data_IF_615946565452
#
_entry.id   IF_615946565452
#
_cell.length_a   1.000
_cell.length_b   1.000
_cell.length_c   1.000
_cell.angle_alpha   90.00
_cell.angle_beta   90.00
_cell.angle_gamma   90.00
#
_symmetry.space_group_name_H-M   'P 1'
#
loop_
_entity.id
_entity.type
_entity.pdbx_description
1 polymer ?
#
# COMPACT_ATOMS: atom_id res chain seq x y z
N UNK A 1 -36.87 16.72 27.94
CA UNK A 1 -37.36 15.76 26.87
C UNK A 1 -36.44 16.11 25.43
N UNK A 2 -36.58 17.65 25.02
CA UNK A 2 -35.72 17.62 23.89
C UNK A 2 -34.75 17.18 24.03
N UNK A 3 -33.62 17.90 24.84
CA UNK A 3 -32.51 17.46 25.02
C UNK A 3 -31.90 15.88 25.17
N UNK A 4 -32.89 14.90 25.39
CA UNK A 4 -33.06 13.68 25.24
C UNK A 4 -32.98 13.38 23.72
N UNK A 5 -33.94 13.65 23.22
CA UNK A 5 -34.56 13.15 21.51
C UNK A 5 -33.02 13.60 20.76
N UNK A 6 -32.33 15.06 20.94
CA UNK A 6 -31.54 15.15 20.30
C UNK A 6 -29.78 14.35 20.84
N UNK A 7 -30.07 13.82 22.17
CA UNK A 7 -28.62 12.95 22.36
C UNK A 7 -29.24 11.83 21.45
N UNK A 8 -30.06 11.09 21.68
CA UNK A 8 -30.24 10.00 20.98
C UNK A 8 -30.46 10.16 19.55
N UNK A 9 -30.81 11.05 18.58
CA UNK A 9 -30.42 11.10 17.18
C UNK A 9 -28.60 11.70 17.35
N UNK A 10 -27.99 12.00 17.99
CA UNK A 10 -26.46 11.47 17.43
C UNK A 10 -25.86 10.63 18.32
N UNK A 11 -26.27 9.99 18.94
CA UNK A 11 -25.47 8.57 19.24
C UNK A 11 -25.62 7.57 18.01
N UNK A 12 -26.72 7.48 17.46
CA UNK A 12 -27.55 6.57 16.05
C UNK A 12 -26.88 7.35 14.96
N UNK A 13 -26.63 8.38 15.03
CA UNK A 13 -25.78 9.34 13.41
C UNK A 13 -24.38 9.01 14.11
N UNK A 14 -23.54 8.39 15.08
CA UNK A 14 -22.25 8.46 15.51
C UNK A 14 -22.07 7.14 15.32
N UNK A 15 -22.97 6.12 15.48
CA UNK A 15 -23.39 5.28 15.61
C UNK A 15 -23.03 4.55 13.48
N UNK A 16 -24.06 4.84 12.61
CA UNK A 16 -23.98 4.90 11.75
C UNK A 16 -22.69 5.34 10.61
N UNK A 17 -22.31 6.75 11.05
CA UNK A 17 -20.78 7.22 10.58
C UNK A 17 -19.47 6.29 11.16
N UNK A 18 -19.80 5.57 12.25
CA UNK A 18 -18.47 4.56 12.61
C UNK A 18 -18.52 3.42 11.95
N UNK A 19 -19.88 2.71 11.63
CA UNK A 19 -19.88 1.66 10.55
C UNK A 19 -19.19 2.34 8.97
N UNK A 20 -19.80 2.99 8.80
CA UNK A 20 -19.53 3.66 7.20
C UNK A 20 -17.85 3.96 7.17
N UNK A 21 -17.11 4.85 8.15
CA UNK A 21 -15.90 4.31 8.77
C UNK A 21 -15.20 3.70 7.85
N UNK A 22 -15.93 2.63 9.18
CA UNK A 22 -14.99 0.98 8.93
C UNK A 22 -15.03 0.39 7.78
N UNK A 23 -16.37 0.50 7.37
CA UNK A 23 -16.61 -0.34 6.17
C UNK A 23 -15.05 0.59 4.65
N UNK A 24 -15.05 1.63 4.57
CA UNK A 24 -14.12 2.06 4.13
C UNK A 24 -12.77 1.94 4.50
N UNK A 25 -12.44 0.99 5.57
CA UNK A 25 -10.81 0.68 5.94
C UNK A 25 -10.66 2.30 6.94
N UNK A 26 -11.29 2.78 7.67
CA UNK A 26 -10.60 4.68 8.17
C UNK A 26 -10.89 4.20 9.50
N UNK A 27 -9.92 3.67 10.04
CA UNK A 27 -9.73 2.93 11.38
C UNK A 27 -10.11 4.01 12.75
N UNK A 28 -8.95 5.02 12.36
CA UNK A 28 -9.16 6.08 13.79
C UNK A 28 -10.38 6.84 13.84
N UNK A 29 -11.17 7.05 12.69
CA UNK A 29 -12.20 7.61 12.59
C UNK A 29 -13.70 6.92 12.89
N UNK A 30 -13.52 5.62 12.39
CA UNK A 30 -14.32 4.58 12.99
C UNK A 30 -14.38 4.61 14.73
N UNK A 31 -13.61 4.26 14.80
CA UNK A 31 -13.10 4.46 16.78
C UNK A 31 -14.05 5.20 17.59
N UNK A 32 -13.16 6.35 16.70
CA UNK A 32 -13.33 7.63 17.66
C UNK A 32 -15.15 7.83 17.71
N UNK A 33 -15.92 7.48 16.04
CA UNK A 33 -17.38 7.78 15.99
C UNK A 33 -17.92 6.72 17.44
N UNK A 34 -17.45 5.27 16.97
CA UNK A 34 -18.36 4.42 17.73
C UNK A 34 -17.72 4.58 19.21
N UNK A 35 -17.01 4.76 19.69
CA UNK A 35 -16.32 5.11 20.97
C UNK A 35 -17.48 6.05 21.96
N UNK A 36 -18.19 7.35 21.12
CA UNK A 36 -19.05 7.66 21.19
C UNK A 36 -20.16 7.84 21.16
N UNK A 37 -21.01 6.70 19.96
CA UNK A 37 -22.15 5.87 19.98
C UNK A 37 -22.45 5.10 21.41
N UNK A 38 -20.87 3.81 21.85
CA UNK A 38 -20.87 2.98 22.99
C UNK A 38 -21.36 3.91 24.33
N UNK A 39 -21.43 5.02 24.36
CA UNK A 39 -21.82 5.12 25.90
C UNK A 39 -23.36 5.62 26.13
N UNK A 40 -23.97 5.65 24.67
CA UNK A 40 -25.88 5.83 24.92
C UNK A 40 -25.94 4.26 24.94
N UNK A 41 -26.98 4.15 25.97
CA UNK A 41 -27.50 2.52 25.97
C UNK A 41 -28.50 2.29 24.83
N UNK A 42 -29.15 2.99 23.93
CA UNK A 42 -30.00 2.67 22.83
C UNK A 42 -29.15 2.19 21.96
N UNK A 43 -27.78 2.51 21.66
CA UNK A 43 -26.43 2.26 21.07
C UNK A 43 -25.72 1.25 21.02
N UNK A 44 -25.60 1.05 22.40
CA UNK A 44 -24.53 0.50 23.11
C UNK A 44 -24.56 -0.54 22.78
N UNK A 45 -25.12 -1.88 22.45
CA UNK A 45 -24.65 -3.32 22.27
C UNK A 45 -24.22 -3.54 20.79
N UNK A 46 -25.11 -2.11 19.34
CA UNK A 46 -24.26 -2.25 18.00
C UNK A 46 -23.33 -1.57 18.30
N UNK A 47 -22.96 -0.68 18.79
CA UNK A 47 -21.47 0.02 18.89
C UNK A 47 -20.14 -0.64 19.56
N UNK A 48 -20.46 -1.43 20.95
CA UNK A 48 -19.43 -2.31 21.32
C UNK A 48 -19.41 -3.78 20.20
N UNK A 49 -20.24 -4.03 20.12
CA UNK A 49 -20.12 -5.09 18.93
C UNK A 49 -19.36 -4.35 16.90
N UNK A 50 -19.64 -3.43 16.77
CA UNK A 50 -18.61 -2.65 16.16
C UNK A 50 -17.13 -2.71 16.30
N UNK A 51 -16.64 -1.88 17.65
CA UNK A 51 -15.70 -2.20 17.99
C UNK A 51 -14.97 -3.36 18.16
N UNK A 52 -15.67 -4.46 18.84
CA UNK A 52 -15.21 -5.40 19.04
C UNK A 52 -14.91 -6.22 17.99
N UNK A 53 -15.26 -6.22 16.66
CA UNK A 53 -15.18 -6.80 15.35
C UNK A 53 -13.93 -5.92 14.52
N UNK A 54 -13.44 -4.63 15.02
CA UNK A 54 -12.65 -3.74 14.05
C UNK A 54 -11.57 -4.06 15.00
N UNK A 55 -11.57 -4.60 16.30
CA UNK A 55 -10.52 -4.44 16.86
C UNK A 55 -10.57 -6.01 16.95
N UNK A 56 -10.59 -6.93 16.38
CA UNK A 56 -11.21 -8.03 16.16
C UNK A 56 -9.74 -8.18 15.01
N UNK A 57 -10.18 -7.88 13.74
CA UNK A 57 -9.55 -7.20 12.27
C UNK A 57 -7.74 -6.93 12.81
N UNK A 58 -7.99 -6.07 13.68
CA UNK A 58 -6.49 -5.06 14.02
C UNK A 58 -5.55 -6.04 14.52
N UNK A 59 -6.59 -7.18 15.58
CA UNK A 59 -5.86 -7.83 16.59
C UNK A 59 -5.07 -9.39 15.87
N UNK A 60 -5.89 -9.84 15.06
CA UNK A 60 -5.59 -10.91 14.67
C UNK A 60 -5.32 -11.17 12.92
N UNK A 61 -5.85 -10.16 12.37
CA UNK A 61 -6.82 -10.34 10.78
C UNK A 61 -6.41 -9.43 10.31
N UNK A 62 -5.04 -8.37 10.43
CA UNK A 62 -4.62 -7.10 9.51
C UNK A 62 -3.55 -7.67 8.71
N UNK A 63 -3.09 -8.44 9.30
CA UNK A 63 -1.47 -8.73 9.03
C UNK A 63 -1.18 -9.15 7.15
N UNK A 64 -0.80 -8.20 6.16
CA UNK A 64 -0.24 -8.33 5.56
C UNK A 64 -1.61 -8.21 4.17
N UNK A 65 -3.02 -7.55 5.04
CA UNK A 65 -4.43 -7.49 4.20
C UNK A 65 -3.88 -6.08 3.00
N UNK A 66 -3.02 -4.99 3.55
CA UNK A 66 -2.50 -4.01 2.73
C UNK A 66 -0.90 -4.11 2.64
N UNK A 67 -0.56 -3.33 2.01
CA UNK A 67 0.95 -3.37 2.22
C UNK A 67 1.89 -2.27 2.96
N UNK A 68 2.29 -3.36 3.93
CA UNK A 68 3.06 -3.29 5.03
C UNK A 68 2.00 -3.01 6.21
N UNK A 69 0.89 -3.11 6.04
CA UNK A 69 0.20 -3.81 7.74
C UNK A 69 0.52 -4.92 8.03
N UNK A 70 0.56 -4.81 9.28
CA UNK A 70 0.83 -5.78 10.58
C UNK A 70 -0.21 -5.97 11.30
N UNK A 71 -0.67 -6.81 12.10
CA UNK A 71 -1.09 -7.01 13.36
C UNK A 71 -0.83 -6.03 14.86
N UNK A 72 -2.00 -5.96 15.30
CA UNK A 72 -1.36 -4.80 16.22
C UNK A 72 -2.17 -5.63 18.10
N UNK A 73 -0.94 -6.66 18.03
CA UNK A 73 -2.08 -7.77 19.64
C UNK A 73 -2.53 -6.66 20.60
N UNK A 74 -2.15 -5.83 20.83
CA UNK A 74 -2.85 -5.06 21.99
C UNK A 74 -4.09 -4.62 21.79
N UNK A 75 -4.61 -4.89 20.65
CA UNK A 75 -6.09 -4.40 20.47
C UNK A 75 -6.82 -5.90 20.73
N UNK A 76 -5.63 -7.14 20.75
CA UNK A 76 -7.01 -8.24 21.34
C UNK A 76 -7.32 -8.25 22.27
N UNK A 77 -7.03 -8.12 23.47
CA UNK A 77 -7.98 -7.96 24.89
C UNK A 77 -9.08 -6.91 24.77
N UNK A 78 -9.14 -5.70 24.07
CA UNK A 78 -9.91 -4.37 24.16
C UNK A 78 -11.22 -5.57 22.88
N UNK A 79 -10.75 -6.18 21.66
CA UNK A 79 -12.04 -6.57 21.07
C UNK A 79 -12.95 -7.73 21.95
N UNK A 80 -12.09 -8.80 22.76
CA UNK A 80 -13.06 -9.71 23.71
C UNK A 80 -13.49 -8.90 24.83
N UNK A 81 -13.29 -7.77 25.22
CA UNK A 81 -13.60 -6.74 26.15
C UNK A 81 -15.08 -6.27 25.44
N UNK A 82 -14.62 -4.84 24.40
CA UNK A 82 -16.22 -4.75 23.58
C UNK A 82 -17.06 -6.14 23.21
N UNK A 83 -16.75 -7.18 22.74
CA UNK A 83 -17.74 -8.42 22.23
C UNK A 83 -18.35 -8.77 23.81
N UNK A 84 -17.80 -8.70 24.81
CA UNK A 84 -18.52 -9.16 25.91
C UNK A 84 -19.62 -7.57 26.29
N UNK A 85 -19.14 -6.87 26.07
CA UNK A 85 -19.95 -5.51 26.42
C UNK A 85 -21.09 -5.27 25.83
N UNK A 86 -20.76 -5.97 24.22
CA UNK A 86 -22.24 -6.00 23.60
C UNK A 86 -23.01 -6.87 23.47
N UNK A 87 -22.20 -8.39 24.01
CA UNK A 87 -23.45 -9.81 24.66
C UNK A 87 -24.32 -8.75 26.24
N UNK A 88 -23.51 -8.65 26.56
CA UNK A 88 -23.86 -7.88 27.89
C UNK A 88 -25.13 -6.58 27.57
N UNK A 89 -25.03 -5.90 26.50
CA UNK A 89 -26.10 -5.06 26.68
C UNK A 89 -27.16 -5.36 25.83
N UNK A 90 -27.20 -6.19 24.82
CA UNK A 90 -28.05 -6.62 24.37
C UNK A 90 -28.19 -8.62 24.25
N UNK A 91 -28.17 -9.57 25.32
CA UNK A 91 -27.70 -11.01 25.25
C UNK A 91 -28.59 -11.87 24.03
N UNK A 92 -29.80 -11.15 23.51
CA UNK A 92 -30.88 -12.04 22.31
C UNK A 92 -29.68 -11.22 21.59
N UNK A 93 -29.23 -10.61 21.12
CA UNK A 93 -28.21 -10.17 19.30
C UNK A 93 -27.80 -11.48 18.93
N UNK A 94 -27.59 -12.30 17.98
CA UNK A 94 -27.10 -13.49 17.56
C UNK A 94 -25.53 -12.91 16.85
N UNK A 95 -25.88 -12.04 16.49
CA UNK A 95 -24.77 -11.02 15.72
C UNK A 95 -23.10 -11.01 16.72
N UNK A 96 -23.84 -10.50 17.74
CA UNK A 96 -23.07 -9.84 19.21
C UNK A 96 -22.09 -11.48 19.51
N UNK A 97 -23.01 -12.56 20.00
CA UNK A 97 -22.85 -13.92 20.33
C UNK A 97 -21.80 -14.47 19.41
N UNK A 98 -21.90 -14.32 17.76
CA UNK A 98 -21.03 -14.95 16.75
C UNK A 98 -19.91 -13.92 17.12
N UNK A 99 -19.71 -12.91 16.72
CA UNK A 99 -18.71 -12.25 16.86
C UNK A 99 -17.87 -12.21 18.28
N UNK A 100 -18.50 -12.62 19.30
CA UNK A 100 -17.61 -13.04 20.58
C UNK A 100 -17.04 -14.44 20.69
N UNK A 101 -17.78 -15.69 20.21
CA UNK A 101 -17.37 -16.68 19.73
C UNK A 101 -16.30 -17.04 18.78
N UNK A 102 -16.26 -16.00 17.45
CA UNK A 102 -15.18 -16.02 16.52
C UNK A 102 -13.75 -15.15 17.49
N UNK A 103 -13.57 -14.10 17.99
CA UNK A 103 -12.71 -13.44 18.32
C UNK A 103 -11.68 -14.40 19.48
N UNK A 104 -12.90 -15.51 20.41
CA UNK A 104 -12.45 -16.24 22.01
C UNK A 104 -12.19 -17.63 20.90
N UNK A 105 -11.98 -18.04 19.72
CA UNK A 105 -11.45 -19.09 19.05
C UNK A 105 -10.09 -18.12 18.54
N UNK A 106 -10.25 -17.62 18.34
CA UNK A 106 -9.11 -16.70 17.59
C UNK A 106 -7.73 -16.81 19.12
N UNK A 107 -8.39 -16.03 20.39
CA UNK A 107 -7.31 -16.04 20.94
C UNK A 107 -7.12 -17.70 21.67
N UNK A 108 -7.76 -18.89 21.23
CA UNK A 108 -7.47 -20.08 21.18
C UNK A 108 -6.39 -20.80 20.56
N UNK A 109 -6.25 -19.96 19.00
CA UNK A 109 -6.03 -20.73 17.83
C UNK A 109 -4.02 -19.98 18.07
N UNK A 110 -3.54 -21.27 17.48
CA UNK A 110 -2.21 -21.06 17.52
C UNK A 110 -2.21 -20.22 16.01
N UNK A 111 -2.56 -19.71 14.97
CA UNK A 111 -3.02 -18.83 13.89
C UNK A 111 -3.97 -18.89 13.45
N UNK A 112 -3.89 -17.36 13.05
CA UNK A 112 -5.03 -16.63 12.28
C UNK A 112 -4.71 -16.29 10.70
N UNK A 113 -5.61 -16.98 9.76
CA UNK A 113 -5.19 -16.08 8.54
C UNK A 113 -5.72 -14.62 8.85
N UNK A 114 -4.71 -13.59 7.13
CA UNK A 114 -5.59 -12.69 7.36
C UNK A 114 -7.10 -12.90 6.76
N UNK A 115 -7.50 -11.47 7.02
CA UNK A 115 -8.73 -11.38 6.35
C UNK A 115 -8.86 -11.54 4.92
N UNK A 116 -9.92 -12.39 4.45
CA UNK A 116 -9.93 -12.30 2.60
C UNK A 116 -10.17 -10.67 2.18
N UNK A 117 -9.84 -10.55 1.02
CA UNK A 117 -10.15 -9.13 0.68
C UNK A 117 -11.64 -9.24 0.03
N UNK A 118 -12.58 -8.15 0.40
CA UNK A 118 -13.73 -8.48 0.32
C UNK A 118 -14.34 -8.08 -1.03
N UNK A 119 -15.24 -9.51 -1.32
CA UNK A 119 -16.08 -9.58 -2.61
C UNK A 119 -16.54 -8.38 -3.32
N UNK A 120 -17.33 -7.69 -2.83
CA UNK A 120 -17.56 -6.37 -3.17
C UNK A 120 -16.53 -5.38 -3.84
N UNK A 121 -15.24 -5.13 -3.07
CA UNK A 121 -14.15 -4.80 -3.32
C UNK A 121 -13.53 -5.52 -4.54
N UNK A 122 -13.78 -6.67 -4.75
CA UNK A 122 -12.90 -7.42 -5.63
C UNK A 122 -13.79 -7.04 -7.00
N UNK A 123 -14.63 -7.18 -6.84
CA UNK A 123 -16.40 -7.41 -7.95
C UNK A 123 -15.58 -6.19 -8.43
N UNK A 124 -16.08 -4.91 -7.82
CA UNK A 124 -15.35 -3.72 -8.39
C UNK A 124 -14.41 -3.11 -8.74
N UNK A 125 -13.06 -4.17 -8.58
CA UNK A 125 -11.66 -3.41 -9.05
C UNK A 125 -12.01 -4.46 -10.44
N UNK A 126 -12.12 -5.56 -10.50
CA UNK A 126 -12.40 -6.07 -11.60
C UNK A 126 -13.63 -5.49 -13.08
N UNK A 127 -13.82 -4.34 -12.67
CA UNK A 127 -15.30 -3.86 -13.47
C UNK A 127 -14.10 -2.83 -13.94
N UNK A 128 -13.40 -1.59 -12.58
CA UNK A 128 -12.73 -1.08 -13.38
C UNK A 128 -11.21 -1.99 -14.50
N UNK A 129 -10.79 -2.76 -14.03
CA UNK A 129 -9.83 -3.05 -14.89
C UNK A 129 -10.50 -3.82 -16.47
N UNK A 130 -11.73 -4.40 -16.76
CA UNK A 130 -12.38 -4.86 -17.63
C UNK A 130 -12.38 -3.39 -18.37
N UNK A 131 -12.17 -1.57 -18.11
CA UNK A 131 -12.28 -0.96 -19.00
C UNK A 131 -11.10 -0.59 -19.49
N UNK A 132 -9.90 -1.15 -19.02
CA UNK A 132 -8.20 -1.14 -19.67
C UNK A 132 -8.41 -1.37 -21.22
N UNK A 133 -9.43 -2.61 -21.50
CA UNK A 133 -9.73 -2.97 -23.36
C UNK A 133 -10.56 -2.59 -23.95
N UNK A 134 -11.94 -2.00 -23.26
CA UNK A 134 -12.78 -1.72 -23.54
C UNK A 134 -13.24 -0.49 -23.90
N UNK A 135 -13.86 0.14 -25.23
CA UNK A 135 -14.21 1.66 -25.52
C UNK A 135 -15.22 1.76 -24.64
N UNK A 136 -15.54 2.08 -23.31
CA UNK A 136 -16.04 2.03 -22.38
C UNK A 136 -16.14 4.03 -22.39
N UNK A 137 -17.76 4.60 -22.09
CA UNK A 137 -17.59 6.02 -22.18
C UNK A 137 -16.96 6.49 -20.99
N UNK A 138 -16.14 7.53 -21.19
CA UNK A 138 -15.21 7.79 -19.69
C UNK A 138 -16.00 8.62 -18.34
N UNK A 139 -17.31 8.71 -18.73
CA UNK A 139 -17.99 8.79 -17.37
C UNK A 139 -18.39 7.80 -16.71
N UNK A 140 -18.44 6.62 -17.15
CA UNK A 140 -18.37 5.12 -16.49
C UNK A 140 -17.59 4.39 -16.15
N UNK A 141 -16.04 5.15 -16.83
CA UNK A 141 -15.11 4.80 -15.97
C UNK A 141 -14.88 5.28 -14.28
N UNK A 142 -15.09 7.14 -14.56
CA UNK A 142 -15.08 8.10 -13.37
C UNK A 142 -16.29 7.33 -12.31
N UNK A 143 -17.65 6.78 -12.43
CA UNK A 143 -18.33 6.11 -11.88
C UNK A 143 -18.06 5.26 -11.16
N UNK A 144 -17.37 4.41 -11.66
CA UNK A 144 -16.36 2.66 -11.02
C UNK A 144 -15.74 2.89 -10.05
N UNK A 145 -14.31 3.90 -10.61
CA UNK A 145 -13.75 4.30 -9.59
C UNK A 145 -13.99 4.96 -8.48
N UNK A 146 -15.32 6.25 -8.24
CA UNK A 146 -16.18 6.56 -7.58
C UNK A 146 -16.88 5.63 -6.33
N UNK A 147 -17.21 4.48 -7.12
CA UNK A 147 -17.92 3.20 -6.45
C UNK A 147 -16.98 2.77 -5.83
N UNK A 148 -15.51 2.24 -6.12
CA UNK A 148 -14.76 1.48 -5.36
C UNK A 148 -13.77 2.40 -4.63
N UNK A 149 -13.56 3.62 -4.97
CA UNK A 149 -13.38 4.38 -3.57
C UNK A 149 -14.04 4.85 -2.54
N UNK A 150 -15.16 4.72 -2.60
CA UNK A 150 -16.56 4.49 -1.46
C UNK A 150 -16.49 3.74 -0.82
N UNK A 151 -16.41 2.30 -1.48
CA UNK A 151 -16.43 0.69 -0.75
C UNK A 151 -15.01 1.06 0.21
N UNK A 152 -14.09 1.33 0.02
CA UNK A 152 -13.21 1.14 0.41
C UNK A 152 -11.73 2.01 0.41
N UNK A 153 -11.53 3.05 1.01
CA UNK A 153 -11.06 4.32 0.73
C UNK A 153 -9.51 4.79 0.66
N UNK A 154 -9.15 3.48 0.12
CA UNK A 154 -7.99 3.05 -0.33
C UNK A 154 -6.92 4.05 -1.78
N UNK A 155 -6.24 4.01 -2.11
CA UNK A 155 -6.18 4.81 -3.34
C UNK A 155 -5.82 4.01 -4.56
N UNK A 156 -5.58 2.89 -4.54
CA UNK A 156 -5.06 2.26 -5.64
C UNK A 156 -6.30 2.56 -7.37
N UNK A 157 -8.01 2.28 -6.96
CA UNK A 157 -8.83 2.70 -7.79
C UNK A 157 -8.59 3.92 -8.36
N UNK A 158 -8.07 5.17 -7.84
CA UNK A 158 -7.54 6.34 -8.72
C UNK A 158 -6.25 6.29 -9.60
N UNK A 159 -5.10 5.15 -9.29
CA UNK A 159 -4.31 5.24 -9.75
C UNK A 159 -4.06 4.58 -10.81
N UNK A 160 -4.97 2.93 -10.70
CA UNK A 160 -5.36 2.33 -12.05
C UNK A 160 -6.16 3.16 -12.85
N UNK A 161 -7.47 4.02 -12.53
CA UNK A 161 -8.38 4.80 -13.11
C UNK A 161 -7.34 6.05 -14.18
N UNK A 162 -6.27 6.76 -13.29
CA UNK A 162 -5.58 7.29 -14.04
C UNK A 162 -4.57 7.25 -15.02
N UNK A 163 -4.29 5.67 -15.12
CA UNK A 163 -3.49 5.21 -16.11
C UNK A 163 -4.67 4.74 -17.33
N UNK A 164 -5.86 4.30 -17.07
CA UNK A 164 -6.80 4.16 -17.74
C UNK A 164 -6.61 5.50 -18.70
N UNK A 165 -7.02 6.46 -18.35
CA UNK A 165 -6.87 7.57 -18.70
C UNK A 165 -6.02 8.20 -19.62
N UNK A 166 -4.95 7.70 -19.49
CA UNK A 166 -3.48 8.08 -19.88
C UNK A 166 -3.59 7.59 -21.05
N UNK A 167 -3.62 6.03 -21.25
CA UNK A 167 -3.96 5.02 -22.48
C UNK A 167 -5.28 5.51 -23.37
N UNK A 168 -5.93 6.25 -23.24
CA UNK A 168 -7.07 6.95 -23.64
C UNK A 168 -6.53 8.73 -24.20
N UNK A 169 -5.48 8.86 -23.80
CA UNK A 169 -4.98 10.49 -24.11
C UNK A 169 -5.81 11.52 -23.59
N UNK A 170 -6.56 10.98 -22.45
CA UNK A 170 -7.30 12.11 -21.53
C UNK A 170 -6.63 12.59 -20.49
N UNK A 171 -5.19 13.59 -21.05
CA UNK A 171 -4.22 13.61 -19.96
C UNK A 171 -4.55 14.56 -18.54
N UNK A 172 -5.49 15.44 -18.79
CA UNK A 172 -5.57 16.55 -17.90
C UNK A 172 -6.89 15.52 -16.79
N UNK A 173 -7.65 14.52 -17.49
CA UNK A 173 -8.31 14.10 -16.44
C UNK A 173 -7.35 12.76 -15.76
N UNK A 174 -6.36 12.81 -15.92
CA UNK A 174 -5.64 11.47 -15.73
C UNK A 174 -4.46 12.10 -14.64
N UNK A 175 -4.45 13.76 -14.58
CA UNK A 175 -3.69 14.35 -13.83
C UNK A 175 -4.15 14.54 -12.43
N UNK A 176 -5.89 15.32 -12.94
CA UNK A 176 -7.00 15.45 -11.82
C UNK A 176 -6.97 14.45 -10.73
N UNK A 177 -7.22 12.66 -11.84
CA UNK A 177 -7.59 11.65 -11.09
C UNK A 177 -6.24 11.02 -9.68
N UNK A 178 -5.36 11.20 -10.60
CA UNK A 178 -3.77 10.86 -10.06
C UNK A 178 -3.12 11.91 -8.52
N UNK A 179 -3.81 13.38 -8.23
CA UNK A 179 -3.96 14.22 -7.74
C UNK A 179 -5.14 13.85 -6.31
N UNK A 180 -6.32 13.18 -6.72
CA UNK A 180 -7.27 12.58 -6.10
C UNK A 180 -6.66 11.25 -5.22
N UNK A 181 -6.22 10.47 -6.00
CA UNK A 181 -5.11 9.13 -5.71
C UNK A 181 -4.37 9.57 -4.69
N UNK A 182 -3.02 10.34 -4.71
CA UNK A 182 -2.16 11.18 -3.46
C UNK A 182 -3.28 11.49 -2.42
N UNK A 183 -4.48 12.23 -2.24
CA UNK A 183 -4.93 12.77 -1.14
C UNK A 183 -5.82 11.44 -0.52
N UNK A 184 -5.84 10.72 -1.20
CA UNK A 184 -6.36 9.35 -0.59
C UNK A 184 -6.06 8.59 -0.13
N UNK A 185 -4.29 8.55 -0.02
CA UNK A 185 -3.24 7.66 -0.29
C UNK A 185 -2.73 8.31 1.45
N UNK A 186 -2.65 9.59 1.20
CA UNK A 186 -2.03 10.46 2.32
C UNK A 186 -3.61 9.99 3.47
N UNK A 187 -4.35 9.99 3.25
CA UNK A 187 -5.60 10.03 4.12
C UNK A 187 -5.76 8.70 5.01
N UNK A 188 -5.34 7.45 3.65
CA UNK A 188 -5.58 6.08 4.19
C UNK A 188 -4.56 5.82 5.31
N UNK A 189 -3.31 6.37 5.11
CA UNK A 189 -1.88 5.74 5.20
C UNK A 189 -2.07 6.73 7.05
N UNK A 190 -2.94 7.76 7.30
CA UNK A 190 -3.41 8.22 8.50
C UNK A 190 -4.12 7.86 9.28
N UNK A 191 -5.24 7.70 8.61
CA UNK A 191 -6.24 6.73 9.36
C UNK A 191 -5.91 5.60 10.04
N UNK A 192 -4.51 4.80 9.39
CA UNK A 192 -4.30 3.27 9.65
C UNK A 192 -2.77 3.47 9.88
N UNK A 193 -2.43 4.69 11.06
CA UNK A 193 -0.86 5.10 11.09
C UNK A 193 -0.52 3.99 12.39
N UNK A 194 -1.37 3.06 13.05
CA UNK A 194 -0.52 2.14 13.88
C UNK A 194 -0.74 0.64 13.37
N UNK A 195 -1.00 0.55 12.12
CA UNK A 195 -0.86 -0.51 11.41
C UNK A 195 0.47 -1.12 10.68
N UNK A 196 1.05 0.18 10.54
CA UNK A 196 2.59 -0.02 9.73
C UNK A 196 3.44 0.32 11.22
N UNK A 197 3.44 -0.98 11.57
CA UNK A 197 4.48 -0.80 12.60
C UNK A 197 5.77 -1.05 12.22
N UNK A 198 7.02 -0.71 13.08
CA UNK A 198 8.43 -0.25 12.62
C UNK A 198 8.79 1.05 12.13
N UNK A 199 9.62 1.44 12.62
CA UNK A 199 10.33 3.31 11.87
C UNK A 199 10.62 2.95 10.29
N UNK A 200 9.90 4.15 9.79
CA UNK A 200 9.86 4.11 8.58
C UNK A 200 8.89 3.72 7.49
N UNK A 201 7.81 2.95 8.03
CA UNK A 201 7.48 2.04 7.18
C UNK A 201 5.98 2.49 6.45
N UNK A 202 5.46 3.91 7.37
CA UNK A 202 4.10 4.81 7.53
C UNK A 202 5.25 5.71 6.30
N UNK A 203 6.42 6.35 6.50
CA UNK A 203 6.78 7.31 5.70
C UNK A 203 6.85 6.50 4.03
N UNK A 204 7.51 5.40 4.28
CA UNK A 204 7.43 4.12 3.13
C UNK A 204 5.81 4.46 2.32
N UNK A 205 5.33 4.15 2.76
CA UNK A 205 3.39 4.14 2.59
C UNK A 205 3.04 5.62 2.00
N UNK A 206 3.43 6.59 3.00
CA UNK A 206 3.05 7.92 2.28
C UNK A 206 4.09 8.23 0.98
N UNK A 207 5.61 7.98 0.69
CA UNK A 207 6.25 8.07 -0.32
C UNK A 207 5.70 7.33 -1.32
N UNK A 208 5.35 5.75 -0.97
CA UNK A 208 5.03 5.13 -2.43
C UNK A 208 3.65 5.28 -2.98
N UNK A 209 2.60 6.23 -2.22
CA UNK A 209 1.48 6.56 -3.18
C UNK A 209 1.63 8.24 -3.54
N UNK A 210 2.91 8.83 -2.94
CA UNK A 210 3.21 10.46 -3.33
C UNK A 210 3.96 9.92 -4.96
N UNK A 211 4.87 8.97 -5.25
CA UNK A 211 5.69 8.77 -6.32
C UNK A 211 4.72 8.21 -7.20
N UNK A 212 3.70 7.08 -7.08
CA UNK A 212 2.86 6.81 -8.06
C UNK A 212 1.78 8.08 -8.23
N UNK A 213 1.50 9.03 -7.26
CA UNK A 213 0.90 9.94 -8.56
C UNK A 213 1.44 10.90 -9.05
N UNK A 214 3.14 11.12 -8.98
CA UNK A 214 4.03 12.27 -9.31
C UNK A 214 4.53 11.59 -10.57
N UNK A 215 4.92 10.14 -10.42
CA UNK A 215 4.85 9.74 -12.04
C UNK A 215 3.07 10.05 -13.01
N UNK A 216 2.38 9.60 -12.49
CA UNK A 216 1.61 9.32 -13.68
C UNK A 216 1.17 10.80 -14.16
N UNK A 217 1.12 11.85 -13.04
CA UNK A 217 1.54 13.57 -13.42
C UNK A 217 2.08 13.71 -14.54
N UNK A 218 3.81 13.37 -14.02
CA UNK A 218 4.89 13.66 -15.04
C UNK A 218 4.60 12.85 -16.49
N UNK A 219 4.08 11.74 -16.57
CA UNK A 219 3.94 11.14 -17.98
C UNK A 219 2.95 11.66 -18.53
N UNK A 220 1.59 11.98 -17.74
CA UNK A 220 0.56 12.97 -18.53
C UNK A 220 0.77 14.02 -18.87
N UNK A 221 2.00 14.80 -17.95
CA UNK A 221 2.70 16.18 -18.58
C UNK A 221 3.68 15.72 -19.86
N UNK A 222 4.22 14.81 -19.90
CA UNK A 222 4.95 14.44 -21.10
C UNK A 222 4.44 14.25 -22.42
N UNK A 223 3.06 13.80 -22.25
CA UNK A 223 2.54 13.29 -23.50
C UNK A 223 1.71 14.36 -24.25
N UNK A 224 1.74 16.06 -22.99
CA UNK A 224 1.04 16.98 -23.52
C UNK A 224 1.99 17.44 -23.71
N UNK A 225 3.40 16.79 -24.33
CA UNK A 225 4.82 17.67 -24.09
C UNK A 225 5.09 18.98 -23.48
N UNK A 226 4.47 19.07 -22.20
CA UNK A 226 4.83 20.48 -21.16
C UNK A 226 6.13 20.03 -20.18
N UNK A 227 7.15 19.48 -21.30
CA UNK A 227 9.07 18.89 -20.69
C UNK A 227 9.15 19.37 -19.24
N UNK A 228 9.48 20.17 -18.87
CA UNK A 228 9.29 21.23 -17.57
C UNK A 228 8.66 20.77 -16.71
N UNK A 229 7.53 21.19 -16.96
CA UNK A 229 6.29 20.18 -15.64
C UNK A 229 6.77 18.49 -16.14
N UNK A 230 6.78 17.84 -16.56
CA UNK A 230 7.04 16.36 -16.78
C UNK A 230 8.18 16.50 -16.44
N UNK A 231 9.65 17.15 -16.08
CA UNK A 231 11.13 17.11 -15.11
C UNK A 231 10.50 17.12 -13.94
N UNK A 232 9.70 17.60 -13.26
CA UNK A 232 9.70 18.60 -12.18
C UNK A 232 8.90 17.26 -11.22
N UNK A 233 7.55 16.29 -12.10
CA UNK A 233 7.00 15.25 -11.42
C UNK A 233 7.48 14.31 -11.28
N UNK A 234 8.36 13.70 -12.33
CA UNK A 234 8.87 12.71 -12.80
C UNK A 234 10.21 12.36 -11.51
N UNK A 235 11.08 13.42 -11.65
CA UNK A 235 12.09 13.89 -10.81
C UNK A 235 11.49 13.76 -9.23
N UNK A 236 10.68 14.05 -9.01
CA UNK A 236 9.76 13.69 -7.92
C UNK A 236 9.44 12.77 -7.32
N UNK A 237 9.17 12.04 -8.59
CA UNK A 237 8.46 10.40 -8.07
C UNK A 237 10.02 9.99 -8.06
N UNK A 238 10.96 9.90 -9.01
CA UNK A 238 12.43 9.15 -8.80
C UNK A 238 13.06 9.26 -7.46
N UNK A 239 12.91 10.40 -6.68
CA UNK A 239 13.46 10.97 -5.31
C UNK A 239 12.55 10.07 -4.46
N UNK A 240 11.04 10.03 -4.27
CA UNK A 240 10.40 9.37 -3.37
C UNK A 240 10.37 7.53 -3.61
N UNK A 241 10.27 7.40 -4.69
CA UNK A 241 10.95 5.93 -4.91
C UNK A 241 12.42 5.71 -4.58
N UNK A 242 13.11 6.10 -4.67
CA UNK A 242 14.97 6.11 -4.74
C UNK A 242 15.39 5.24 -5.89
N UNK A 243 14.92 5.75 -7.27
CA UNK A 243 14.94 5.26 -8.57
C UNK A 243 14.66 3.88 -8.64
N UNK A 244 13.45 3.03 -7.71
CA UNK A 244 13.49 1.64 -7.76
C UNK A 244 11.95 1.12 -8.03
N UNK A 245 11.43 2.48 -9.41
CA UNK A 245 10.22 2.55 -9.65
C UNK A 245 10.75 1.90 -11.52
N UNK A 246 10.24 1.02 -12.30
CA UNK A 246 10.77 0.31 -13.73
C UNK A 246 10.10 1.76 -13.98
N UNK A 247 8.79 1.61 -14.14
CA UNK A 247 7.81 2.65 -14.98
C UNK A 247 8.39 4.28 -14.80
N UNK A 248 8.81 5.07 -13.81
CA UNK A 248 9.06 6.25 -13.68
C UNK A 248 10.55 6.14 -14.62
N UNK A 249 11.46 5.50 -14.31
CA UNK A 249 12.85 5.05 -14.84
C UNK A 249 13.53 4.99 -16.27
N UNK A 250 11.80 3.90 -16.79
CA UNK A 250 11.84 4.20 -18.44
C UNK A 250 10.64 5.62 -18.98
N UNK A 251 10.16 6.64 -17.83
CA UNK A 251 9.58 7.81 -18.49
C UNK A 251 10.40 8.59 -18.43
N UNK A 252 11.52 8.48 -17.33
CA UNK A 252 12.72 9.68 -17.21
C UNK A 252 13.64 9.41 -18.45
N UNK A 253 13.33 8.52 -18.80
CA UNK A 253 14.43 7.93 -20.37
C UNK A 253 13.65 8.47 -21.50
N UNK A 254 12.13 8.39 -21.46
CA UNK A 254 11.86 9.26 -22.63
C UNK A 254 11.53 10.72 -22.47
N UNK A 255 11.76 11.22 -21.50
CA UNK A 255 11.81 12.27 -21.34
C UNK A 255 13.25 12.97 -22.17
N UNK A 256 14.69 12.50 -21.41
CA UNK A 256 15.88 12.42 -21.39
C UNK A 256 15.98 12.58 -23.04
N UNK A 257 15.09 11.69 -23.48
CA UNK A 257 14.74 11.25 -25.31
C UNK A 257 14.48 12.30 -25.78
N UNK A 258 13.07 12.38 -25.39
CA UNK A 258 12.49 14.17 -26.30
C UNK A 258 12.99 15.19 -26.14
N UNK A 259 14.13 15.50 -24.88
CA UNK A 259 15.13 17.05 -24.93
C UNK A 259 16.00 16.89 -25.10
N UNK A 260 16.63 15.33 -25.95
CA UNK A 260 18.02 15.54 -26.52
C UNK A 260 19.35 15.01 -26.18
N UNK A 261 18.75 14.59 -24.78
CA UNK A 261 19.69 14.21 -23.41
C UNK A 261 20.24 12.86 -23.85
N UNK A 262 20.82 12.32 -24.83
CA UNK A 262 21.04 11.33 -24.94
C UNK A 262 21.55 10.02 -24.13
N UNK A 263 22.50 10.88 -23.21
CA UNK A 263 23.07 10.23 -22.30
C UNK A 263 22.67 9.73 -20.96
N UNK A 264 21.72 10.75 -20.70
CA UNK A 264 20.73 10.84 -19.18
C UNK A 264 19.46 9.11 -19.84
N UNK A 265 19.29 9.24 -20.94
CA UNK A 265 18.41 8.94 -21.63
C UNK A 265 18.72 7.01 -21.46
N UNK A 266 20.39 7.18 -21.75
CA UNK A 266 20.85 5.66 -21.93
C UNK A 266 20.99 5.58 -20.33
N UNK A 267 21.44 6.33 -19.07
CA UNK A 267 21.46 6.36 -18.06
C UNK A 267 20.00 5.55 -17.50
N UNK A 268 18.83 5.92 -18.11
CA UNK A 268 17.42 5.69 -17.03
C UNK A 268 17.10 3.96 -17.89
N UNK A 269 17.12 4.16 -18.84
CA UNK A 269 16.70 2.37 -19.48
C UNK A 269 17.33 1.81 -18.99
N UNK A 270 18.79 1.66 -18.51
CA UNK A 270 19.74 0.82 -18.33
C UNK A 270 19.05 0.86 -16.40
N UNK A 271 18.93 1.98 -15.98
CA UNK A 271 18.55 1.54 -14.76
C UNK A 271 17.17 1.34 -14.72
N UNK A 272 16.09 1.85 -15.24
CA UNK A 272 14.74 0.32 -15.70
C UNK A 272 14.85 -0.94 -15.87
N UNK A 273 15.66 -1.23 -16.83
CA UNK A 273 16.12 -2.87 -17.21
C UNK A 273 16.86 -3.92 -15.84
N UNK A 274 17.86 -3.13 -15.22
CA UNK A 274 18.57 -3.58 -14.23
C UNK A 274 17.39 -3.76 -13.05
N UNK A 275 16.60 -3.43 -12.80
CA UNK A 275 15.22 -3.69 -11.82
C UNK A 275 14.77 -5.14 -12.03
N UNK A 276 14.12 -5.76 -11.14
CA UNK A 276 13.76 -7.22 -11.25
C UNK A 276 11.95 -6.94 -11.89
N UNK A 277 11.10 -5.96 -11.41
CA UNK A 277 10.38 -5.49 -12.07
C UNK A 277 9.93 -5.07 -13.21
N UNK A 278 8.81 -4.85 -13.82
CA UNK A 278 8.53 -4.34 -15.33
C UNK A 278 7.79 -4.91 -16.30
N UNK A 279 6.83 -4.00 -16.99
CA UNK A 279 6.09 -5.15 -17.37
C UNK A 279 6.48 -5.68 -19.01
N UNK A 280 6.41 -6.99 -19.30
CA UNK A 280 7.06 -7.04 -20.53
C UNK A 280 7.09 -6.04 -22.00
N UNK A 281 6.22 -5.84 -22.19
CA UNK A 281 6.15 -4.81 -23.39
C UNK A 281 6.76 -3.59 -23.15
N UNK A 282 7.05 -3.09 -21.56
CA UNK A 282 7.85 -1.28 -21.52
C UNK A 282 9.12 -2.13 -21.54
N UNK A 283 9.27 -3.18 -21.14
CA UNK A 283 10.84 -3.61 -21.07
C UNK A 283 11.86 -3.81 -22.95
N UNK A 284 10.62 -4.37 -23.07
CA UNK A 284 10.83 -4.18 -24.60
C UNK A 284 10.74 -3.10 -25.25
N UNK A 285 10.55 -2.20 -25.01
CA UNK A 285 10.67 -0.40 -25.71
C UNK A 285 11.93 -0.01 -25.40
N UNK A 286 12.23 -0.54 -24.18
CA UNK A 286 13.36 0.49 -23.39
C UNK A 286 14.34 -0.12 -23.41
N UNK A 287 14.18 -1.17 -23.81
CA UNK A 287 15.88 -2.12 -25.03
C UNK A 287 15.66 -1.60 -25.56
N UNK A 288 14.42 -1.50 -27.06
CA UNK A 288 14.52 -1.08 -28.76
C UNK A 288 15.08 0.61 -28.72
N UNK A 289 14.77 1.36 -27.38
CA UNK A 289 15.13 2.92 -27.27
C UNK A 289 16.28 2.60 -26.86
N UNK A 290 17.14 2.20 -26.25
CA UNK A 290 18.62 1.87 -25.82
C UNK A 290 19.47 1.32 -26.89
N UNK A 291 18.78 0.62 -27.63
CA UNK A 291 19.96 -0.13 -29.09
C UNK A 291 20.50 1.07 -30.25
N UNK A 292 18.45 1.94 -29.77
CA UNK A 292 18.55 2.99 -31.32
C UNK A 292 19.81 4.13 -30.70
N UNK A 293 19.72 4.19 -29.03
CA UNK A 293 21.15 4.91 -28.71
C UNK A 293 21.94 4.63 -28.85
N UNK A 294 22.46 3.25 -28.67
CA UNK A 294 24.04 2.41 -29.11
C UNK A 294 24.38 2.61 -30.14
N UNK A 295 23.28 2.22 -31.51
CA UNK A 295 23.71 2.32 -32.96
C UNK A 295 24.07 3.64 -33.41
N UNK A 296 23.54 4.70 -32.45
CA UNK A 296 24.20 6.18 -33.35
C UNK A 296 25.46 6.55 -32.39
N UNK A 297 25.76 5.51 -31.54
CA UNK A 297 27.90 5.84 -31.02
C UNK A 297 28.80 5.75 -31.51
N UNK A 298 28.16 4.51 -32.67
CA UNK A 298 29.14 4.13 -33.60
C UNK A 298 29.91 3.15 -32.56
N UNK A 299 29.23 2.41 -31.87
CA UNK A 299 29.70 1.25 -30.76
C UNK A 299 30.44 -0.23 -31.49
N UNK A 300 31.31 -0.55 -31.43
CA UNK A 300 31.86 -2.28 -31.79
C UNK A 300 31.41 -2.98 -30.86
N UNK A 301 30.44 -4.10 -31.51
CA UNK A 301 30.57 -5.36 -30.84
C UNK A 301 28.61 -5.80 -30.71
N UNK A 302 28.30 -6.15 -30.19
CA UNK A 302 27.26 -6.79 -29.88
C UNK A 302 26.16 -6.37 -29.12
N UNK A 303 25.58 -5.49 -29.00
CA UNK A 303 24.32 -4.68 -28.42
C UNK A 303 24.05 -5.71 -26.99
N UNK A 304 23.56 -7.06 -27.46
CA UNK A 304 23.34 -7.71 -26.55
C UNK A 304 24.25 -8.17 -25.84
N UNK A 305 25.29 -8.34 -25.61
CA UNK A 305 26.48 -8.56 -24.96
C UNK A 305 27.23 -7.60 -24.00
N UNK A 306 27.09 -6.01 -24.71
CA UNK A 306 27.10 -4.93 -24.00
C UNK A 306 25.98 -4.57 -22.86
N UNK A 307 25.03 -5.05 -23.61
CA UNK A 307 23.52 -4.79 -22.45
C UNK A 307 23.87 -5.61 -21.50
N UNK A 308 23.88 -6.91 -21.19
CA UNK A 308 24.18 -7.53 -20.49
C UNK A 308 25.12 -7.72 -19.18
N UNK A 309 26.50 -7.12 -19.67
CA UNK A 309 27.31 -7.02 -18.96
C UNK A 309 27.22 -5.59 -18.36
N UNK A 310 26.43 -4.74 -18.67
CA UNK A 310 25.80 -3.18 -17.91
C UNK A 310 24.71 -3.65 -17.12
N UNK A 311 24.11 -4.47 -17.64
CA UNK A 311 22.84 -5.00 -15.98
C UNK A 311 23.23 -5.75 -15.06
N UNK A 312 24.35 -6.48 -15.34
CA UNK A 312 24.81 -7.37 -14.70
C UNK A 312 25.53 -6.50 -13.99
N UNK A 313 26.48 -6.08 -13.77
CA UNK A 313 27.30 -4.65 -12.79
C UNK A 313 26.32 -3.67 -12.47
N UNK A 314 25.33 -3.18 -12.85
CA UNK A 314 24.31 -2.12 -11.78
C UNK A 314 23.87 -3.18 -10.89
N UNK A 315 23.10 -4.59 -11.20
CA UNK A 315 22.44 -5.21 -10.46
C UNK A 315 23.74 -5.67 -9.22
N UNK A 316 24.86 -5.90 -9.60
CA UNK A 316 26.12 -5.61 -8.65
C UNK A 316 26.25 -5.14 -7.77
N UNK A 317 26.18 -3.87 -8.23
CA UNK A 317 26.28 -2.57 -7.59
C UNK A 317 25.19 -2.40 -6.73
N UNK A 318 24.19 -2.31 -7.24
CA UNK A 318 22.58 -2.52 -6.10
C UNK A 318 22.71 -3.46 -4.98
N UNK A 319 23.03 -4.36 -5.32
CA UNK A 319 23.18 -5.61 -4.15
C UNK A 319 24.55 -5.56 -3.36
N UNK A 320 25.42 -4.78 -3.46
CA UNK A 320 26.75 -4.27 -2.79
C UNK A 320 26.00 -2.95 -1.95
N UNK A 321 25.15 -2.08 -2.52
CA UNK A 321 24.36 -0.72 -1.61
C UNK A 321 23.48 -1.61 -0.56
N UNK A 322 22.60 -1.92 -0.95
CA UNK A 322 21.67 -2.89 -0.33
C UNK A 322 22.50 -4.18 0.96
N UNK A 323 23.62 -4.55 0.67
CA UNK A 323 24.23 -5.12 2.11
C UNK A 323 25.10 -3.84 2.82
N UNK A 324 25.61 -3.31 2.37
CA UNK A 324 26.32 -2.13 3.05
C UNK A 324 25.34 -1.16 3.91
N UNK A 325 23.82 -1.15 3.28
CA UNK A 325 23.10 -1.17 4.04
C UNK A 325 22.68 -1.27 5.43
N UNK A 326 23.10 -2.38 5.18
CA UNK A 326 22.74 -3.48 6.53
C UNK A 326 24.15 -3.60 7.29
N UNK A 327 24.86 -3.90 7.30
CA UNK A 327 26.67 -4.26 7.66
C UNK A 327 26.79 -3.37 8.37
N UNK A 328 26.42 -2.13 8.31
CA UNK A 328 26.89 -1.21 9.65
C UNK A 328 26.29 -0.79 10.48
N UNK A 329 24.76 -1.37 10.71
CA UNK A 329 23.88 -1.34 12.14
C UNK A 329 24.31 -2.22 12.59
N UNK A 330 24.25 -1.78 13.72
CA UNK A 330 24.65 -3.04 15.19
C UNK A 330 23.23 -3.65 14.87
N UNK A 331 23.46 -5.20 14.90
CA UNK A 331 21.99 -5.89 15.30
C UNK A 331 21.81 -5.38 16.57
N UNK A 332 20.49 -5.18 16.76
CA UNK A 332 19.65 -5.23 17.94
C UNK A 332 19.88 -6.42 18.60
N UNK A 333 20.34 -6.18 19.86
CA UNK A 333 20.68 -7.37 20.75
C UNK A 333 19.59 -8.77 20.80
N UNK A 334 19.91 -9.63 20.15
CA UNK A 334 19.19 -10.80 19.49
C UNK A 334 18.88 -11.44 21.05
N UNK A 335 17.73 -11.15 21.54
CA UNK A 335 16.97 -11.69 22.73
C UNK A 335 16.64 -13.45 21.94
N UNK A 336 17.45 -14.15 22.39
CA UNK A 336 17.80 -15.72 22.18
C UNK A 336 16.72 -16.38 22.83
N UNK A 337 15.92 -17.12 22.48
CA UNK A 337 15.65 -18.43 23.71
C UNK A 337 16.29 -19.50 23.11
N UNK A 338 16.32 -20.58 24.01
CA UNK A 338 16.72 -21.72 24.20
C UNK A 338 15.34 -22.77 24.05
N UNK A 339 15.89 -23.63 23.76
CA UNK A 339 14.69 -24.85 23.13
C UNK A 339 13.85 -25.38 24.84
N UNK A 340 14.25 -24.80 25.30
CA UNK A 340 13.49 -25.28 26.49
C UNK A 340 13.07 -24.00 27.11
N UNK A 341 12.66 -22.68 26.14
CA UNK A 341 12.16 -21.05 26.73
C UNK A 341 12.55 -20.60 27.56
N UNK A 342 13.92 -20.64 27.43
CA UNK A 342 14.38 -19.66 28.83
C UNK A 342 15.32 -18.89 27.67
N UNK A 343 15.67 -17.33 28.41
CA UNK A 343 16.20 -16.55 27.89
C UNK A 343 17.21 -16.42 27.69
N UNK A 344 18.32 -17.04 26.64
CA UNK A 344 20.14 -17.07 26.32
C UNK A 344 20.36 -15.50 25.91
N UNK A 345 21.74 -15.79 26.99
CA UNK A 345 22.10 -14.49 26.97
C UNK A 345 23.49 -14.77 25.74
N UNK A 346 23.65 -13.80 24.65
CA UNK A 346 24.27 -13.95 23.68
C UNK A 346 25.88 -13.33 24.26
N UNK A 347 25.79 -12.69 25.13
CA UNK A 347 27.38 -12.16 25.41
C UNK A 347 28.86 -12.79 25.22
N UNK A 348 28.41 -14.33 25.24
CA UNK A 348 29.38 -15.39 25.08
C UNK A 348 29.53 -15.74 24.30
N UNK A 349 28.82 -15.17 23.14
CA UNK A 349 28.83 -15.82 21.87
C UNK A 349 29.39 -14.20 21.05
N UNK A 350 30.25 -13.66 21.26
CA UNK A 350 30.53 -12.78 20.82
C UNK A 350 32.41 -13.22 20.37
N UNK A 351 32.37 -11.99 19.01
CA UNK A 351 33.65 -12.72 18.18
C UNK A 351 33.70 -14.89 18.13
N UNK A 352 32.36 -15.07 18.26
CA UNK A 352 32.19 -16.47 17.25
C UNK A 352 31.34 -16.74 15.93
N UNK A 353 31.62 -16.81 15.62
CA UNK A 353 30.63 -17.79 14.41
C UNK A 353 29.08 -18.14 14.19
N UNK A 354 28.00 -17.60 14.79
CA UNK A 354 26.77 -18.44 14.78
C UNK A 354 26.48 -18.66 13.46
N UNK A 355 25.88 -20.04 13.66
CA UNK A 355 24.94 -20.57 12.52
C UNK A 355 23.33 -20.27 13.11
N UNK A 356 22.94 -19.35 12.55
CA UNK A 356 21.21 -19.34 12.76
C UNK A 356 20.56 -20.24 11.65
N UNK A 357 20.30 -21.22 12.49
CA UNK A 357 19.50 -22.19 11.17
C UNK A 357 18.00 -21.67 11.41
N UNK A 358 17.58 -21.11 10.62
CA UNK A 358 15.83 -20.50 10.60
C UNK A 358 15.36 -21.96 9.78
N UNK A 359 14.22 -22.25 9.98
CA UNK A 359 12.97 -22.66 9.25
C UNK A 359 12.44 -22.25 9.02
N UNK A 360 12.26 -21.28 7.58
CA UNK A 360 11.46 -20.48 6.92
C UNK A 360 10.51 -21.41 6.15
N UNK A 361 9.24 -21.24 6.63
CA UNK A 361 8.03 -22.55 5.98
C UNK A 361 7.89 -20.72 4.89
N UNK A 362 7.62 -21.15 3.72
CA UNK A 362 7.39 -20.23 2.89
C UNK A 362 5.88 -20.71 3.00
#
# INVERSE_FOLDING_TARGET
MAAALFAQSAARDNLARGRAFWDQRLAQSAIAALEVAARDKDTAAEAHEALGRLYTFKGWQQESVFPGWHDEPAYRARALAELRAAVTADPSRPSGQEALRIAEGFASAEKVDPAPPREDVKALDARIDAYRNAAAPIADIEAAIEARAKAQADPAPYFTGAQILLDRGEHDRAIALAGRGRAASDRFVGENLSAYQMAGKSQGAYSRGRATAADLIGWAAYLKKEYDRAAASLGDAERLSRGQDFANQFHLGELARATNQSDRARQHYLDALALSAGPPPLRQRATDALRAIHAGDRASGSFAAWLETELTRRRDDRRSAALKSVVDRALPPLTLTAVDGRPYDAAGLRGKVLLLNFFASW
#
